data_IF_493904890370
#
_entry.id   IF_493904890370
#
_cell.length_a   1.000
_cell.length_b   1.000
_cell.length_c   1.000
_cell.angle_alpha   90.00
_cell.angle_beta   90.00
_cell.angle_gamma   90.00
#
_symmetry.space_group_name_H-M   'P 1'
#
loop_
_entity.id
_entity.type
_entity.pdbx_description
1 polymer ?
#
# COMPACT_ATOMS: atom_id res chain seq x y z
N UNK A 1 9.75 -75.63 0.32
CA UNK A 1 9.95 -74.36 -0.51
C UNK A 1 9.09 -73.01 0.20
N UNK A 2 9.92 -72.41 1.29
CA UNK A 2 9.45 -71.64 2.23
C UNK A 2 11.12 -70.64 2.83
N UNK A 3 11.13 -69.95 1.90
CA UNK A 3 12.64 -68.79 2.23
C UNK A 3 11.95 -67.31 1.09
N UNK A 4 11.52 -67.56 0.20
CA UNK A 4 11.66 -66.79 -0.79
C UNK A 4 10.80 -65.20 -0.27
N UNK A 5 9.58 -65.97 0.42
CA UNK A 5 8.96 -65.06 0.58
C UNK A 5 9.39 -63.60 1.68
N UNK A 6 10.24 -64.04 2.72
CA UNK A 6 10.78 -63.62 4.20
C UNK A 6 11.22 -62.02 3.43
N UNK A 7 12.04 -62.71 2.37
CA UNK A 7 13.27 -61.24 1.74
C UNK A 7 12.35 -60.67 0.71
N UNK A 8 11.36 -60.37 0.37
CA UNK A 8 11.04 -59.87 -0.92
C UNK A 8 9.87 -58.54 0.26
N UNK A 9 9.56 -59.23 1.46
CA UNK A 9 8.36 -58.15 2.67
C UNK A 9 9.81 -57.05 2.76
N UNK A 10 10.61 -57.91 3.19
CA UNK A 10 11.76 -57.59 4.10
C UNK A 10 12.08 -55.76 3.05
N UNK A 11 12.74 -56.64 1.96
CA UNK A 11 13.40 -55.03 1.22
C UNK A 11 12.13 -53.91 0.78
N UNK A 12 10.59 -54.52 0.75
CA UNK A 12 9.59 -53.56 0.41
C UNK A 12 9.24 -52.76 1.56
N UNK A 13 9.26 -52.90 2.98
CA UNK A 13 9.79 -52.66 4.26
C UNK A 13 10.33 -51.04 4.09
N UNK A 14 11.72 -51.59 3.59
CA UNK A 14 13.23 -50.84 3.96
C UNK A 14 12.85 -49.57 2.63
N UNK A 15 12.06 -49.73 1.29
CA UNK A 15 11.95 -48.91 0.86
C UNK A 15 10.65 -47.47 1.08
N UNK A 16 9.67 -48.31 1.71
CA UNK A 16 8.59 -47.44 2.53
C UNK A 16 9.44 -46.64 3.33
N UNK A 17 10.02 -46.78 4.44
CA UNK A 17 11.16 -46.09 5.58
C UNK A 17 11.94 -44.88 4.83
N UNK A 18 12.45 -45.08 3.48
CA UNK A 18 13.21 -44.31 2.78
C UNK A 18 12.29 -43.55 2.55
N UNK A 19 11.23 -43.64 1.92
CA UNK A 19 10.43 -42.42 1.38
C UNK A 19 9.74 -41.55 2.13
N UNK A 20 9.48 -42.02 3.64
CA UNK A 20 8.80 -41.13 4.49
C UNK A 20 9.79 -40.06 4.96
N UNK A 21 11.62 -40.24 4.80
CA UNK A 21 12.17 -39.64 5.47
C UNK A 21 12.72 -38.74 4.06
N UNK A 22 12.41 -38.72 3.57
CA UNK A 22 12.86 -38.04 1.80
C UNK A 22 11.31 -36.76 2.40
N UNK A 23 10.29 -37.27 2.79
CA UNK A 23 9.19 -36.60 3.15
C UNK A 23 9.12 -35.36 4.42
N UNK A 24 10.05 -35.80 5.33
CA UNK A 24 10.12 -35.27 6.39
C UNK A 24 11.16 -34.14 6.05
N UNK A 25 12.19 -34.16 5.21
CA UNK A 25 13.18 -33.65 4.69
C UNK A 25 12.72 -32.13 4.44
N UNK A 26 11.67 -32.53 3.40
CA UNK A 26 10.96 -31.59 2.41
C UNK A 26 9.81 -30.19 3.33
N UNK A 27 9.38 -31.08 3.73
CA UNK A 27 8.80 -30.46 5.11
C UNK A 27 9.59 -29.29 5.85
N UNK A 28 11.01 -29.23 6.14
CA UNK A 28 11.45 -28.68 7.20
C UNK A 28 12.73 -27.92 5.91
N UNK A 29 12.48 -28.06 4.81
CA UNK A 29 12.96 -27.31 3.89
C UNK A 29 12.09 -25.04 3.71
N UNK A 30 11.90 -24.93 4.47
CA UNK A 30 11.48 -23.60 4.33
C UNK A 30 12.22 -22.46 4.66
N UNK A 31 13.28 -21.85 4.20
CA UNK A 31 14.38 -21.63 4.61
C UNK A 31 14.00 -20.53 3.43
N UNK A 32 13.51 -18.83 4.05
CA UNK A 32 14.07 -17.67 2.79
C UNK A 32 12.25 -17.35 3.03
N UNK A 33 12.35 -15.90 3.41
CA UNK A 33 11.37 -14.77 3.39
C UNK A 33 10.04 -15.80 3.50
N UNK A 34 8.54 -15.83 4.12
CA UNK A 34 7.40 -15.73 3.52
C UNK A 34 7.30 -14.27 2.75
N UNK A 35 7.46 -14.56 1.63
CA UNK A 35 6.91 -13.86 0.64
C UNK A 35 5.34 -13.35 0.73
N UNK A 36 4.93 -12.32 0.87
CA UNK A 36 3.33 -11.80 1.07
C UNK A 36 3.00 -12.53 -0.55
N UNK A 37 2.14 -13.17 -0.33
CA UNK A 37 1.28 -13.89 -1.50
C UNK A 37 -0.28 -13.44 -1.47
N UNK A 38 -0.36 -12.32 -2.22
CA UNK A 38 -2.08 -12.76 -2.15
C UNK A 38 -2.40 -13.15 -4.01
N UNK A 39 -3.35 -14.15 -3.32
CA UNK A 39 -4.35 -14.71 -5.26
C UNK A 39 -4.94 -13.49 -5.57
N UNK A 40 -5.39 -13.23 -6.74
CA UNK A 40 -6.39 -11.92 -7.08
C UNK A 40 -8.07 -12.09 -5.85
N UNK A 41 -8.38 -13.19 -6.12
CA UNK A 41 -9.35 -13.47 -5.41
C UNK A 41 -9.74 -13.29 -3.76
N UNK A 42 -8.43 -13.63 -3.16
CA UNK A 42 -8.32 -12.97 -1.48
C UNK A 42 -8.18 -11.49 -1.67
N UNK A 43 -7.65 -10.62 -2.46
CA UNK A 43 -7.50 -9.53 -2.65
C UNK A 43 -8.88 -8.88 -3.12
N UNK A 44 -9.51 -9.12 -4.25
CA UNK A 44 -10.89 -9.01 -3.90
C UNK A 44 -12.06 -8.94 -3.01
N UNK A 45 -11.63 -9.92 -2.13
CA UNK A 45 -12.20 -10.43 -0.82
C UNK A 45 -12.13 -9.37 0.82
N UNK A 46 -10.61 -9.16 0.12
CA UNK A 46 -10.39 -7.99 1.41
C UNK A 46 -11.05 -6.46 0.57
N UNK A 47 -10.80 -6.29 -0.51
CA UNK A 47 -11.58 -5.13 -0.94
C UNK A 47 -13.22 -5.07 -0.72
N UNK A 48 -13.68 -6.00 -0.80
CA UNK A 48 -15.36 -6.10 -0.27
C UNK A 48 -15.29 -5.69 1.23
N UNK A 49 -14.73 -6.56 2.14
CA UNK A 49 -14.48 -6.43 3.58
C UNK A 49 -14.50 -4.78 4.14
N UNK A 50 -13.64 -4.53 3.38
CA UNK A 50 -12.78 -3.07 3.78
C UNK A 50 -13.51 -2.34 2.73
N UNK A 51 -15.03 -1.89 2.33
CA UNK A 51 -15.77 -1.20 0.99
C UNK A 51 -14.50 -0.31 0.39
N UNK A 52 -13.64 -1.10 -0.43
CA UNK A 52 -12.51 -0.72 -1.09
C UNK A 52 -13.60 -0.42 -2.27
N UNK A 53 -13.36 0.54 -2.94
CA UNK A 53 -14.00 1.25 -4.53
C UNK A 53 -13.03 1.06 -5.16
N UNK A 54 -13.25 1.14 -6.45
CA UNK A 54 -12.42 1.53 -8.01
C UNK A 54 -12.14 2.61 -7.77
N UNK A 55 -12.12 3.53 -7.49
CA UNK A 55 -11.62 5.27 -7.45
C UNK A 55 -10.44 5.06 -6.01
N UNK A 56 -10.84 4.20 -4.97
CA UNK A 56 -9.58 4.38 -3.92
C UNK A 56 -8.50 3.27 -4.61
N UNK A 57 -9.17 2.32 -5.52
CA UNK A 57 -7.52 1.65 -5.98
C UNK A 57 -6.80 2.55 -7.23
N UNK A 58 -8.18 3.37 -8.09
CA UNK A 58 -7.12 4.58 -8.90
C UNK A 58 -6.01 5.46 -8.06
N UNK A 59 -6.85 5.97 -7.35
CA UNK A 59 -6.07 7.18 -6.52
C UNK A 59 -5.02 6.46 -5.73
N UNK A 60 -4.81 5.17 -5.51
CA UNK A 60 -3.68 4.23 -4.76
C UNK A 60 -2.42 3.92 -6.09
N UNK A 61 -3.21 4.18 -7.22
CA UNK A 61 -2.36 3.93 -8.15
C UNK A 61 -1.54 5.29 -8.85
N UNK A 62 -2.02 6.45 -8.71
CA UNK A 62 -2.45 7.59 -9.13
C UNK A 62 -2.37 7.94 -10.54
N UNK A 63 -3.79 7.09 -10.55
CA UNK A 63 -4.25 7.44 -11.71
C UNK A 63 -5.52 8.27 -11.87
N UNK A 64 -6.27 9.05 -10.80
CA UNK A 64 -6.77 10.02 -10.41
C UNK A 64 -6.01 11.42 -10.60
N UNK A 65 -6.52 12.16 -10.97
CA UNK A 65 -5.93 13.83 -11.08
C UNK A 65 -5.57 14.04 -9.69
N UNK A 66 -4.71 14.87 -9.16
CA UNK A 66 -4.36 15.60 -8.04
C UNK A 66 -5.60 16.23 -7.49
N UNK A 67 -5.58 16.29 -6.29
CA UNK A 67 -7.00 17.16 -5.76
C UNK A 67 -6.50 18.59 -5.63
N UNK A 68 -5.89 19.00 -5.95
CA UNK A 68 -5.68 20.76 -5.89
C UNK A 68 -5.39 20.82 -7.93
N UNK A 69 -5.62 19.90 -8.36
CA UNK A 69 -5.85 19.90 -10.11
C UNK A 69 -6.88 21.19 -10.54
N UNK A 70 -6.11 22.52 -11.12
CA UNK A 70 -7.38 23.44 -11.36
C UNK A 70 -6.63 24.35 -10.91
N UNK A 71 -6.50 24.04 -9.38
CA UNK A 71 -6.16 25.50 -8.60
C UNK A 71 -4.25 26.51 -8.72
N UNK A 72 -4.21 27.49 -8.18
CA UNK A 72 -2.84 28.03 -8.17
C UNK A 72 -2.21 27.05 -7.31
N UNK A 73 -2.30 26.46 -7.07
CA UNK A 73 -1.26 25.63 -5.80
C UNK A 73 -0.80 24.46 -6.29
N UNK A 74 -1.18 24.28 -7.46
CA UNK A 74 -0.88 22.48 -7.87
C UNK A 74 -0.42 22.73 -9.22
N UNK A 75 -0.01 23.60 -10.32
CA UNK A 75 1.26 23.43 -11.12
C UNK A 75 0.57 24.78 -11.78
N UNK A 76 0.99 26.30 -10.98
CA UNK A 76 1.26 27.48 -11.82
C UNK A 76 2.78 27.74 -11.90
N UNK A 77 3.05 28.13 -13.43
CA UNK A 77 4.19 28.77 -14.46
C UNK A 77 4.05 30.31 -13.12
N UNK A 78 3.41 30.37 -12.14
CA UNK A 78 3.45 31.26 -11.70
C UNK A 78 4.62 31.49 -9.93
N UNK A 79 4.65 32.17 -9.66
CA UNK A 79 5.52 32.24 -8.11
C UNK A 79 4.32 32.73 -7.27
N UNK A 80 3.57 31.86 -6.44
CA UNK A 80 2.56 32.11 -5.55
C UNK A 80 3.25 32.38 -4.11
N UNK A 81 2.82 33.24 -3.41
CA UNK A 81 3.74 33.76 -2.21
C UNK A 81 2.38 33.16 -1.21
N UNK A 82 2.40 32.66 0.16
CA UNK A 82 1.71 32.57 1.21
C UNK A 82 2.11 32.65 2.60
N UNK A 83 1.07 33.91 3.16
CA UNK A 83 1.97 34.69 4.44
C UNK A 83 0.92 34.93 5.22
N UNK A 84 0.84 35.00 6.22
CA UNK A 84 -0.71 35.83 7.18
C UNK A 84 -1.68 36.36 6.63
N UNK A 85 -1.27 37.23 6.24
CA UNK A 85 -2.01 38.56 5.63
C UNK A 85 -2.27 38.76 4.45
N UNK A 86 -1.27 37.91 3.42
CA UNK A 86 -1.45 38.34 2.40
C UNK A 86 -0.77 39.69 1.62
N UNK A 87 0.16 40.10 2.29
CA UNK A 87 1.01 41.60 2.41
C UNK A 87 2.23 40.95 1.89
N UNK A 88 2.70 41.71 0.64
CA UNK A 88 4.36 41.45 0.36
C UNK A 88 5.09 42.13 1.34
N UNK A 89 6.05 41.89 1.94
CA UNK A 89 7.47 42.35 2.56
C UNK A 89 7.88 43.21 1.97
N UNK A 90 8.05 44.33 2.39
CA UNK A 90 8.49 45.82 1.48
C UNK A 90 9.47 45.67 0.66
N UNK A 91 10.56 44.82 0.49
CA UNK A 91 11.23 44.43 -0.64
C UNK A 91 10.95 43.59 -2.11
N UNK A 92 9.94 43.04 -1.92
CA UNK A 92 9.47 42.07 -2.65
C UNK A 92 8.91 43.02 -4.05
N UNK A 93 9.05 42.39 -4.89
CA UNK A 93 8.47 43.34 -6.70
C UNK A 93 7.80 41.94 -7.13
N UNK A 94 6.92 42.33 -7.31
CA UNK A 94 5.67 41.81 -7.98
C UNK A 94 6.36 41.86 -9.73
N UNK A 95 5.90 40.09 -10.52
CA UNK A 95 6.28 39.71 -11.52
C UNK A 95 8.01 39.44 -11.54
N UNK A 96 8.86 39.80 -10.58
CA UNK A 96 10.43 39.76 -10.16
C UNK A 96 10.56 38.16 -8.96
N UNK A 97 9.85 38.64 -7.80
CA UNK A 97 10.02 37.78 -6.67
C UNK A 97 8.40 36.81 -6.39
N UNK A 98 7.53 37.31 -6.82
CA UNK A 98 5.72 36.65 -6.82
C UNK A 98 5.23 37.17 -7.79
N UNK A 99 4.81 36.45 -8.49
CA UNK A 99 3.48 36.76 -9.10
C UNK A 99 1.92 36.88 -8.55
N UNK A 100 1.91 36.03 -7.64
CA UNK A 100 0.55 35.55 -6.88
C UNK A 100 0.82 36.25 -5.39
N UNK A 101 -0.24 36.84 -4.77
CA UNK A 101 -0.04 36.88 -3.07
C UNK A 101 -1.05 36.69 -2.47
N UNK A 102 -1.33 35.04 -1.62
CA UNK A 102 -2.24 34.80 -0.69
C UNK A 102 -2.22 34.83 0.96
N UNK A 103 -3.14 35.29 1.37
CA UNK A 103 -3.04 34.64 2.75
C UNK A 103 -3.22 33.31 3.59
N UNK A 104 -2.36 33.19 4.30
CA UNK A 104 -2.61 32.12 5.06
C UNK A 104 -4.18 31.15 4.68
N UNK A 105 -5.04 32.11 5.35
CA UNK A 105 -6.25 31.61 5.20
C UNK A 105 -7.06 31.61 3.83
N UNK A 106 -6.48 32.19 2.74
CA UNK A 106 -7.09 32.10 1.17
C UNK A 106 -6.26 30.90 0.67
N UNK A 107 -5.02 29.64 1.13
CA UNK A 107 -4.55 28.83 0.89
C UNK A 107 -5.21 27.64 1.40
N UNK A 108 -5.57 28.08 2.81
CA UNK A 108 -6.53 26.88 3.62
C UNK A 108 -7.66 26.90 2.63
N UNK A 109 -8.62 27.88 2.17
CA UNK A 109 -10.06 27.83 2.07
C UNK A 109 -9.67 27.10 0.33
N UNK A 110 -8.42 27.42 -0.44
CA UNK A 110 -8.34 27.08 -1.25
C UNK A 110 -8.27 25.16 -1.35
N UNK A 111 -7.21 24.95 -0.68
CA UNK A 111 -6.96 23.73 -0.10
C UNK A 111 -8.39 22.75 0.63
N UNK A 112 -8.97 23.31 1.48
CA UNK A 112 -10.19 22.62 1.98
C UNK A 112 -11.42 22.62 0.60
N UNK A 113 -11.94 24.00 0.08
CA UNK A 113 -12.45 23.53 -1.27
C UNK A 113 -12.19 22.96 -2.30
N UNK A 114 -11.05 22.41 -2.76
CA UNK A 114 -10.25 21.48 -3.68
C UNK A 114 -10.71 20.35 -3.12
N UNK A 115 -9.95 20.06 -1.66
CA UNK A 115 -10.57 18.73 -1.25
C UNK A 115 -12.30 18.13 -1.18
N UNK A 116 -12.77 18.73 -1.09
CA UNK A 116 -14.06 18.51 -0.56
C UNK A 116 -15.00 18.27 -2.01
N UNK A 117 -14.54 19.09 -2.90
CA UNK A 117 -14.63 18.69 -4.58
C UNK A 117 -14.10 17.23 -4.85
N UNK A 118 -13.33 17.12 -4.99
CA UNK A 118 -12.45 15.97 -4.78
C UNK A 118 -13.11 14.83 -4.54
N UNK A 119 -13.42 14.83 -2.77
CA UNK A 119 -14.40 13.61 -2.25
C UNK A 119 -15.89 13.84 -2.58
N UNK A 120 -16.33 14.60 -2.89
CA UNK A 120 -17.68 14.48 -3.78
C UNK A 120 -17.84 14.00 -5.25
N UNK A 121 -16.26 14.65 -6.19
CA UNK A 121 -16.31 13.83 -7.38
C UNK A 121 -16.13 12.36 -7.44
N UNK A 122 -15.39 11.85 -6.40
CA UNK A 122 -14.34 10.61 -6.95
C UNK A 122 -14.98 9.38 -5.32
N UNK A 123 -15.33 10.15 -4.70
CA UNK A 123 -15.91 9.63 -3.32
C UNK A 123 -14.61 8.87 -2.05
N UNK A 124 -13.05 9.48 -2.59
CA UNK A 124 -11.91 9.03 -2.21
C UNK A 124 -11.52 10.90 -1.15
N UNK A 125 -11.17 10.35 0.22
CA UNK A 125 -10.19 11.36 0.92
C UNK A 125 -9.05 11.40 0.70
N UNK A 126 -8.11 12.50 0.26
CA UNK A 126 -6.66 12.09 -0.17
C UNK A 126 -5.85 12.79 0.71
N UNK A 127 -6.52 13.02 2.19
CA UNK A 127 -5.75 13.07 3.33
C UNK A 127 -5.89 11.70 3.74
N UNK A 128 -6.62 11.00 3.55
CA UNK A 128 -7.21 9.80 4.47
C UNK A 128 -7.45 8.62 3.58
N UNK A 129 -6.29 8.16 2.52
CA UNK A 129 -6.52 7.47 1.82
C UNK A 129 -6.76 6.06 2.55
N UNK A 130 -7.75 5.13 1.44
CA UNK A 130 -8.00 3.63 2.21
C UNK A 130 -7.06 2.22 2.49
N UNK A 131 -6.45 2.67 1.20
CA UNK A 131 -5.65 1.54 0.51
C UNK A 131 -3.60 1.63 0.71
N UNK A 132 -2.70 1.45 1.20
CA UNK A 132 -1.33 1.39 1.12
C UNK A 132 -0.56 0.29 0.55
N UNK A 133 0.94 0.68 -0.19
CA UNK A 133 1.23 -0.37 -0.34
C UNK A 133 2.05 -1.42 0.04
N UNK A 134 2.19 -2.30 -0.26
CA UNK A 134 3.04 -3.10 1.02
C UNK A 134 3.06 -4.39 -0.05
N UNK A 135 4.89 -4.83 -0.51
CA UNK A 135 5.09 -5.69 -1.14
C UNK A 135 4.68 -5.84 -2.49
N UNK A 136 4.06 -4.82 -2.93
CA UNK A 136 3.54 -4.20 -4.44
C UNK A 136 2.22 -5.11 -4.25
N UNK A 137 1.39 -4.97 -3.06
CA UNK A 137 0.37 -5.39 -2.98
C UNK A 137 -0.32 -3.84 -2.64
N UNK A 138 -1.67 -3.36 -3.18
CA UNK A 138 -2.62 -2.13 -2.48
C UNK A 138 -3.63 -2.86 -1.50
N UNK A 139 -2.74 -2.69 -0.46
CA UNK A 139 -3.56 -3.25 0.82
C UNK A 139 -4.64 -2.30 1.60
N UNK A 140 -5.93 -2.78 2.24
CA UNK A 140 -6.50 -1.63 3.14
C UNK A 140 -5.70 -1.39 3.97
N UNK A 141 -5.75 -0.10 4.60
CA UNK A 141 -4.53 0.42 5.55
C UNK A 141 -4.28 -0.31 6.87
N UNK A 142 -5.72 -1.34 7.18
CA UNK A 142 -6.06 -2.00 8.07
C UNK A 142 -4.94 -3.17 8.27
N UNK A 143 -5.59 -3.81 6.99
CA UNK A 143 -4.75 -4.83 6.64
C UNK A 143 -2.93 -4.81 6.48
N UNK A 144 -2.49 -3.84 6.24
CA UNK A 144 -1.01 -3.11 6.21
C UNK A 144 -0.47 -2.94 7.24
N UNK A 145 -1.51 -2.51 8.11
CA UNK A 145 -0.93 -2.10 9.61
C UNK A 145 -0.88 -2.98 10.38
N UNK A 146 -1.65 -4.25 10.12
CA UNK A 146 -1.76 -5.96 10.97
C UNK A 146 -0.40 -6.61 10.08
N UNK A 147 0.16 -6.69 9.31
CA UNK A 147 1.71 -7.12 8.62
C UNK A 147 2.31 -6.49 9.43
N UNK A 148 2.46 -5.31 9.28
CA UNK A 148 3.94 -4.24 9.43
C UNK A 148 3.78 -4.72 11.33
N UNK A 149 2.78 -4.29 11.96
CA UNK A 149 3.05 -5.25 13.02
C UNK A 149 3.44 -6.86 13.57
N UNK A 150 3.14 -7.31 12.63
CA UNK A 150 3.08 -8.63 12.99
C UNK A 150 4.65 -9.00 12.71
N UNK A 151 5.16 -8.48 11.70
CA UNK A 151 6.71 -8.25 11.27
C UNK A 151 7.84 -7.95 12.27
N UNK A 152 7.01 -6.65 12.96
CA UNK A 152 7.94 -5.83 13.88
C UNK A 152 7.79 -6.72 15.48
N UNK A 153 6.66 -7.62 15.60
CA UNK A 153 6.83 -8.66 16.83
C UNK A 153 8.21 -9.62 15.94
N UNK A 154 7.93 -10.51 14.98
CA UNK A 154 8.94 -11.15 14.70
C UNK A 154 10.04 -11.12 14.84
N UNK A 155 10.85 -10.01 14.66
CA UNK A 155 11.86 -9.58 14.78
C UNK A 155 12.39 -9.08 16.02
N UNK A 156 11.13 -8.74 17.02
CA UNK A 156 11.97 -8.60 18.55
C UNK A 156 12.21 -9.92 19.49
N UNK A 157 11.27 -11.19 18.72
CA UNK A 157 11.25 -12.75 19.17
C UNK A 157 12.87 -13.58 18.44
N UNK A 158 12.73 -12.88 17.51
CA UNK A 158 14.18 -13.86 16.72
C UNK A 158 15.77 -13.34 17.45
#
# INVERSE_FOLDING_TARGET
MKAKSKHIVITTAIIILIISIAFIAAINCKTGNDELYYTDKELQTLYEKYNITENDIKFAKGELPNYLEGTILYNSSKIVVANEDGIPDENMIQGVDYDIIISEKEMFDIIENAKSDYIEKYGVDPENPKLDSVDGYLLPVQEANRLVFQQNIWELLA
#
